data_IF_954229088031
#
_entry.id   IF_954229088031
#
_cell.length_a   1.000
_cell.length_b   1.000
_cell.length_c   1.000
_cell.angle_alpha   90.00
_cell.angle_beta   90.00
_cell.angle_gamma   90.00
#
_symmetry.space_group_name_H-M   'P 1'
#
loop_
_entity.id
_entity.type
_entity.pdbx_description
1 polymer ?
#
# COMPACT_ATOMS: atom_id res chain seq x y z
N UNK A 1 9.83 54.34 -36.84
CA UNK A 1 11.17 55.31 -37.72
C UNK A 1 12.21 53.71 -37.92
N UNK A 2 12.30 53.63 -38.95
CA UNK A 2 13.39 53.36 -39.48
C UNK A 2 13.92 51.39 -39.00
N UNK A 3 13.32 50.52 -39.92
CA UNK A 3 14.25 49.88 -41.38
C UNK A 3 15.55 49.73 -41.38
N UNK A 4 16.22 48.73 -41.64
CA UNK A 4 17.16 48.47 -42.42
C UNK A 4 17.41 46.89 -42.23
N UNK A 5 16.97 46.12 -43.07
CA UNK A 5 17.13 44.94 -44.57
C UNK A 5 18.53 44.94 -44.76
N UNK A 6 18.84 43.74 -45.22
CA UNK A 6 20.18 43.71 -45.20
C UNK A 6 20.27 41.70 -45.41
N UNK A 7 20.21 41.47 -46.91
CA UNK A 7 19.98 40.36 -47.92
C UNK A 7 21.87 40.22 -48.46
N UNK A 8 21.56 39.20 -48.87
CA UNK A 8 22.68 38.39 -50.01
C UNK A 8 23.19 37.31 -49.53
N UNK A 9 22.69 35.93 -50.09
CA UNK A 9 22.79 35.36 -51.16
C UNK A 9 24.05 34.54 -51.56
N UNK A 10 23.96 33.58 -52.06
CA UNK A 10 24.68 33.20 -53.36
C UNK A 10 26.21 32.14 -52.35
N UNK A 11 26.43 30.96 -52.70
CA UNK A 11 26.36 29.94 -53.91
C UNK A 11 26.79 28.69 -54.18
N UNK A 12 25.63 27.77 -54.72
CA UNK A 12 26.27 26.22 -54.66
C UNK A 12 27.23 26.08 -55.32
N UNK A 13 28.08 25.09 -54.98
CA UNK A 13 28.79 23.88 -56.22
C UNK A 13 28.56 22.28 -56.08
N UNK A 14 27.98 21.86 -56.89
CA UNK A 14 28.04 20.42 -57.54
C UNK A 14 29.25 20.08 -57.52
N UNK A 15 29.78 18.67 -57.71
CA UNK A 15 30.36 17.75 -58.13
C UNK A 15 30.97 16.53 -57.08
N UNK A 16 30.94 15.09 -57.27
CA UNK A 16 30.42 14.47 -58.85
C UNK A 16 30.52 12.88 -57.88
N UNK A 17 29.59 12.53 -58.69
CA UNK A 17 29.41 10.59 -58.81
C UNK A 17 30.70 9.79 -58.80
N UNK A 18 30.89 8.90 -57.68
CA UNK A 18 30.75 6.97 -58.48
C UNK A 18 30.41 6.09 -57.92
N UNK A 19 30.07 5.57 -58.61
CA UNK A 19 29.47 4.08 -59.25
C UNK A 19 29.79 2.91 -58.34
N UNK A 20 29.53 2.25 -56.67
CA UNK A 20 30.14 0.77 -56.87
C UNK A 20 28.94 0.00 -56.04
N UNK A 21 28.79 -0.65 -56.65
CA UNK A 21 27.53 -1.72 -56.57
C UNK A 21 28.19 -2.55 -55.97
N UNK A 22 28.14 -2.71 -54.50
CA UNK A 22 27.83 -4.08 -53.76
C UNK A 22 26.95 -4.53 -52.80
N UNK A 23 25.85 -5.15 -53.20
CA UNK A 23 24.77 -5.89 -52.95
C UNK A 23 25.71 -6.23 -51.50
N UNK A 24 25.22 -6.28 -50.24
CA UNK A 24 24.96 -6.70 -49.16
C UNK A 24 23.96 -6.77 -47.78
N UNK A 25 22.80 -6.98 -47.88
CA UNK A 25 21.80 -6.93 -47.03
C UNK A 25 22.69 -7.12 -45.70
N UNK A 26 22.60 -6.14 -45.51
CA UNK A 26 22.81 -6.45 -43.76
C UNK A 26 21.59 -5.44 -43.43
N UNK A 27 20.79 -5.90 -42.88
CA UNK A 27 19.59 -6.06 -41.60
C UNK A 27 20.44 -5.54 -40.42
N UNK A 28 20.33 -4.51 -39.88
CA UNK A 28 20.94 -3.99 -38.57
C UNK A 28 20.16 -4.63 -37.92
N UNK A 29 21.54 -5.71 -37.15
CA UNK A 29 20.70 -6.36 -36.04
C UNK A 29 20.72 -5.40 -35.15
N UNK A 30 19.52 -4.91 -34.40
CA UNK A 30 19.61 -4.75 -32.58
C UNK A 30 19.50 -5.49 -32.08
N UNK A 31 20.90 -5.04 -31.46
CA UNK A 31 21.50 -6.35 -30.71
C UNK A 31 20.52 -6.45 -29.40
N UNK A 32 19.45 -7.48 -29.40
CA UNK A 32 19.05 -7.75 -28.18
C UNK A 32 19.79 -7.66 -26.94
N UNK A 33 20.18 -6.91 -26.46
CA UNK A 33 20.51 -6.67 -24.53
C UNK A 33 19.27 -6.98 -24.06
N UNK A 34 19.75 -8.28 -23.60
CA UNK A 34 18.88 -8.78 -22.80
C UNK A 34 19.02 -7.83 -21.18
N UNK A 35 18.89 -6.70 -21.30
CA UNK A 35 18.92 -5.78 -20.10
C UNK A 35 17.44 -6.63 -18.98
N UNK A 36 17.70 -7.48 -18.72
CA UNK A 36 16.51 -8.01 -17.42
C UNK A 36 16.01 -6.85 -16.95
N UNK A 37 15.05 -5.97 -17.44
CA UNK A 37 14.54 -4.78 -16.30
C UNK A 37 14.17 -5.67 -15.01
N UNK A 38 14.06 -5.90 -13.95
CA UNK A 38 13.73 -6.05 -12.85
C UNK A 38 12.62 -5.67 -12.63
N UNK A 39 11.19 -5.98 -13.99
CA UNK A 39 10.00 -5.65 -13.50
C UNK A 39 9.03 -7.15 -12.92
N UNK A 40 9.55 -7.66 -12.03
CA UNK A 40 8.91 -9.12 -11.13
C UNK A 40 8.69 -7.65 -9.89
N UNK A 41 6.64 -8.02 -10.71
CA UNK A 41 5.74 -8.27 -9.33
C UNK A 41 6.60 -9.80 -8.47
N UNK A 42 7.05 -9.28 -7.47
CA UNK A 42 7.30 -10.18 -6.21
C UNK A 42 6.63 -11.45 -6.62
N UNK A 43 6.87 -12.30 -6.42
CA UNK A 43 6.58 -13.89 -6.43
C UNK A 43 5.34 -13.83 -5.08
N UNK A 44 4.25 -14.40 -4.95
CA UNK A 44 3.99 -14.56 -3.76
C UNK A 44 4.65 -15.55 -2.72
N UNK A 45 5.99 -16.39 -3.24
CA UNK A 45 6.46 -17.02 -2.41
C UNK A 45 7.60 -15.88 -1.77
N UNK A 46 8.06 -15.05 -2.53
CA UNK A 46 8.72 -13.70 -1.69
C UNK A 46 8.40 -12.66 -0.95
N UNK A 47 6.89 -12.48 -1.02
CA UNK A 47 6.06 -11.55 -0.07
C UNK A 47 5.80 -12.58 1.27
N UNK A 48 5.98 -13.70 1.21
CA UNK A 48 5.52 -14.77 1.98
C UNK A 48 6.48 -14.59 3.48
N UNK A 49 8.38 -14.91 2.29
CA UNK A 49 9.21 -14.92 3.30
C UNK A 49 9.43 -13.22 3.83
N UNK A 50 9.72 -12.36 2.80
CA UNK A 50 9.31 -11.00 3.66
C UNK A 50 8.87 -11.05 4.68
N UNK A 51 7.00 -11.21 4.90
CA UNK A 51 6.50 -11.21 5.82
C UNK A 51 6.93 -12.07 7.01
N UNK A 52 7.53 -13.08 6.87
CA UNK A 52 7.80 -14.23 7.67
C UNK A 52 9.17 -13.70 8.82
N UNK A 53 9.89 -13.35 7.68
CA UNK A 53 11.31 -12.54 8.17
C UNK A 53 11.29 -11.04 8.55
N UNK A 54 9.87 -10.68 8.68
CA UNK A 54 9.59 -9.36 9.56
C UNK A 54 8.94 -9.83 10.91
N UNK A 55 8.22 -10.64 11.22
CA UNK A 55 7.63 -11.43 12.19
C UNK A 55 6.22 -11.02 11.79
N UNK A 56 5.59 -10.74 10.91
CA UNK A 56 3.95 -10.72 10.26
C UNK A 56 3.60 -11.18 10.98
N UNK A 57 2.41 -11.43 11.45
CA UNK A 57 1.53 -12.17 12.10
C UNK A 57 0.69 -12.79 10.95
N UNK A 58 0.16 -14.19 11.34
CA UNK A 58 -0.85 -14.26 9.82
C UNK A 58 -1.98 -14.15 10.17
N UNK A 59 -3.06 -13.67 8.99
CA UNK A 59 -4.54 -12.79 9.17
C UNK A 59 -5.18 -14.02 9.76
N UNK A 60 -6.12 -13.14 10.31
CA UNK A 60 -6.89 -14.20 11.50
C UNK A 60 -8.13 -14.76 10.91
N UNK A 61 -8.36 -15.93 10.53
CA UNK A 61 -9.76 -16.53 10.45
C UNK A 61 -10.74 -16.16 10.92
N UNK A 62 -11.42 -15.44 9.97
CA UNK A 62 -12.88 -14.56 10.02
C UNK A 62 -14.17 -15.80 9.27
N UNK A 63 -15.39 -15.55 10.14
CA UNK A 63 -16.77 -15.88 9.63
C UNK A 63 -16.90 -15.07 8.42
N UNK A 64 -17.70 -16.03 7.34
CA UNK A 64 -18.64 -15.43 6.13
C UNK A 64 -19.74 -14.59 6.78
N UNK A 65 -19.95 -14.33 7.42
CA UNK A 65 -20.89 -13.26 7.74
C UNK A 65 -21.72 -11.94 7.53
N UNK A 66 -22.38 -11.96 7.54
CA UNK A 66 -23.56 -10.22 6.79
C UNK A 66 -22.88 -8.90 7.17
N UNK A 67 -23.03 -8.18 6.66
CA UNK A 67 -22.70 -7.15 7.37
C UNK A 67 -23.85 -6.59 7.93
N UNK A 68 -23.81 -5.94 9.49
CA UNK A 68 -24.81 -5.49 10.21
C UNK A 68 -24.87 -3.99 10.07
N UNK A 69 -26.19 -3.35 10.66
CA UNK A 69 -26.32 -1.91 10.39
C UNK A 69 -24.80 -1.22 11.34
N UNK A 70 -24.17 -0.57 11.21
CA UNK A 70 -22.97 0.28 11.22
C UNK A 70 -21.90 -0.65 11.75
N UNK A 71 -21.88 -1.75 11.11
CA UNK A 71 -21.16 -3.08 11.00
C UNK A 71 -20.02 -2.68 9.87
N UNK A 72 -18.42 -3.16 9.82
CA UNK A 72 -17.85 -4.03 9.20
C UNK A 72 -18.54 -3.97 7.42
N UNK A 73 -17.76 -4.05 6.55
CA UNK A 73 -18.93 -4.43 5.28
C UNK A 73 -18.45 -5.86 4.95
N UNK A 74 -19.24 -6.74 4.39
CA UNK A 74 -19.13 -8.35 3.65
C UNK A 74 -18.27 -8.05 3.04
N UNK A 75 -17.07 -7.67 3.07
CA UNK A 75 -15.89 -7.89 2.11
C UNK A 75 -14.97 -8.63 2.73
N UNK A 76 -13.74 -8.85 1.54
CA UNK A 76 -12.79 -9.95 1.90
C UNK A 76 -11.94 -9.50 1.36
N UNK A 77 -10.86 -9.55 2.15
CA UNK A 77 -8.94 -8.82 1.80
C UNK A 77 -8.40 -10.19 1.69
N UNK A 78 -7.48 -9.81 0.97
CA UNK A 78 -6.50 -10.73 0.99
C UNK A 78 -5.66 -10.69 2.04
N UNK A 79 -5.13 -11.73 2.93
CA UNK A 79 -3.50 -11.62 3.48
C UNK A 79 -2.35 -10.86 2.69
N UNK A 80 -1.84 -9.59 3.13
CA UNK A 80 -0.54 -8.85 2.80
C UNK A 80 0.66 -9.93 2.88
N UNK A 81 0.99 -10.72 1.64
CA UNK A 81 2.24 -11.33 2.00
C UNK A 81 1.71 -12.71 1.48
N UNK A 82 0.51 -13.15 1.88
CA UNK A 82 -0.01 -14.39 2.20
C UNK A 82 -0.47 -14.56 3.65
N UNK A 83 -1.49 -16.04 3.20
CA UNK A 83 -2.29 -16.16 4.13
C UNK A 83 -4.09 -16.26 4.21
N UNK A 84 -4.91 -16.52 4.90
CA UNK A 84 -5.59 -16.76 5.73
C UNK A 84 -6.57 -15.27 4.98
N UNK A 85 -7.42 -15.20 3.57
CA UNK A 85 -7.88 -14.01 3.54
C UNK A 85 -8.77 -13.62 4.41
N UNK A 86 -9.07 -12.11 5.03
CA UNK A 86 -9.73 -11.67 5.73
C UNK A 86 -11.35 -10.91 5.93
N UNK A 87 -12.24 -11.89 6.32
CA UNK A 87 -13.92 -11.14 5.81
C UNK A 87 -13.89 -10.44 6.78
N UNK A 88 -13.92 -8.87 6.69
CA UNK A 88 -14.42 -7.89 7.45
C UNK A 88 -15.16 -7.68 8.82
N UNK A 89 -16.67 -8.33 8.20
CA UNK A 89 -17.74 -8.30 8.55
C UNK A 89 -17.82 -9.73 9.93
N UNK A 90 -16.98 -10.56 9.70
CA UNK A 90 -16.24 -11.55 10.18
C UNK A 90 -15.72 -11.51 11.14
N UNK A 91 -14.61 -10.15 11.57
CA UNK A 91 -14.33 -9.29 13.04
C UNK A 91 -14.72 -9.31 14.34
N UNK A 92 -15.22 -10.08 15.10
CA UNK A 92 -15.80 -10.26 16.02
C UNK A 92 -15.11 -10.33 17.19
N UNK A 93 -15.71 -10.74 18.67
CA UNK A 93 -15.47 -11.44 19.91
C UNK A 93 -14.05 -10.47 20.32
N UNK A 94 -13.54 -9.63 19.83
CA UNK A 94 -12.76 -9.05 20.62
C UNK A 94 -12.76 -7.22 19.91
N UNK A 95 -12.41 -6.04 20.41
CA UNK A 95 -12.23 -4.77 19.97
C UNK A 95 -11.26 -4.99 19.07
N UNK A 96 -11.82 -3.84 17.88
CA UNK A 96 -10.38 -4.25 16.97
C UNK A 96 -10.04 -2.54 16.51
N UNK A 97 -8.81 -2.96 16.29
CA UNK A 97 -8.41 -1.59 16.03
C UNK A 97 -7.96 -1.43 14.12
N UNK A 98 -8.68 -0.78 13.62
CA UNK A 98 -8.53 -1.01 12.22
C UNK A 98 -7.36 0.02 11.72
N UNK A 99 -6.18 0.40 11.48
CA UNK A 99 -5.19 1.24 10.57
C UNK A 99 -5.57 1.17 9.42
N UNK A 100 -5.82 2.06 8.72
CA UNK A 100 -5.99 2.08 6.98
C UNK A 100 -4.40 2.92 6.88
N UNK A 101 -3.53 2.28 5.65
CA UNK A 101 -2.62 2.85 5.47
C UNK A 101 -1.66 2.84 4.17
N UNK A 102 -0.90 3.40 3.75
CA UNK A 102 -0.04 2.84 2.34
C UNK A 102 1.49 2.99 2.68
N UNK A 103 2.21 2.01 1.46
CA UNK A 103 3.77 2.67 1.92
C UNK A 103 4.20 4.18 1.01
N UNK A 104 3.11 5.06 0.18
CA UNK A 104 3.48 6.31 -0.23
C UNK A 104 3.33 6.98 0.55
N UNK A 105 2.04 6.77 1.71
CA UNK A 105 1.76 7.79 2.27
C UNK A 105 2.70 8.09 3.93
N UNK A 106 2.72 9.46 3.78
CA UNK A 106 4.25 10.16 4.74
C UNK A 106 3.48 10.02 6.26
N UNK A 107 2.46 10.52 6.48
CA UNK A 107 2.01 10.78 7.87
C UNK A 107 1.59 9.23 8.58
N UNK A 108 1.26 8.33 7.48
CA UNK A 108 1.35 6.66 7.99
C UNK A 108 2.90 6.35 8.37
N UNK A 109 3.93 6.84 7.96
CA UNK A 109 4.94 5.85 8.18
C UNK A 109 5.38 6.72 9.54
N UNK A 110 4.83 7.68 10.31
CA UNK A 110 5.30 8.17 11.28
C UNK A 110 4.51 7.37 12.58
N UNK A 111 3.10 6.83 12.08
CA UNK A 111 2.27 6.54 13.10
C UNK A 111 2.20 5.34 13.20
N UNK A 112 2.57 4.06 12.25
CA UNK A 112 2.84 2.69 12.26
C UNK A 112 3.63 2.43 13.14
N UNK A 113 5.14 2.54 14.08
CA UNK A 113 5.25 2.49 15.35
C UNK A 113 4.82 2.48 16.03
N UNK A 114 3.80 3.26 16.27
CA UNK A 114 2.77 3.74 17.55
C UNK A 114 1.94 2.47 17.42
N UNK A 115 0.93 2.35 16.22
CA UNK A 115 0.51 0.95 15.87
C UNK A 115 1.31 -0.44 16.23
N UNK A 116 2.74 -0.25 16.10
CA UNK A 116 3.21 -1.90 17.00
C UNK A 116 3.41 -1.99 18.25
N UNK A 117 3.96 -0.53 18.79
CA UNK A 117 3.45 -0.61 20.43
C UNK A 117 2.40 -0.93 20.76
N UNK A 118 0.95 -0.84 20.41
CA UNK A 118 -0.12 -0.93 20.79
C UNK A 118 -0.37 -2.05 20.63
N UNK A 119 -0.11 -3.04 19.69
CA UNK A 119 -0.21 -4.66 19.17
C UNK A 119 0.90 -5.15 20.65
N UNK A 120 1.83 -4.55 20.60
CA UNK A 120 2.43 -5.16 21.81
C UNK A 120 1.63 -5.21 23.40
N UNK A 121 1.72 -4.28 23.21
CA UNK A 121 1.25 -3.88 25.28
C UNK A 121 -0.42 -4.39 25.13
N UNK A 122 -1.24 -4.31 24.00
CA UNK A 122 -2.63 -4.31 24.24
C UNK A 122 -2.85 -5.47 23.50
N UNK A 123 -2.26 -5.86 22.45
CA UNK A 123 -2.90 -7.35 21.49
C UNK A 123 -3.78 -8.41 22.58
N UNK A 124 -3.01 -8.82 24.26
CA UNK A 124 -4.40 -9.60 24.20
C UNK A 124 -6.04 -9.23 24.71
N UNK A 125 -5.64 -7.47 24.74
CA UNK A 125 -7.44 -7.26 25.15
C UNK A 125 -7.78 -6.63 23.66
N UNK A 126 -7.29 -6.14 22.43
CA UNK A 126 -7.73 -5.23 21.35
C UNK A 126 -7.23 -6.14 20.61
N UNK A 127 -7.52 -6.31 19.01
CA UNK A 127 -6.75 -6.94 17.69
C UNK A 127 -6.80 -5.68 16.96
N UNK A 128 -5.43 -5.57 16.49
CA UNK A 128 -4.96 -4.49 15.73
C UNK A 128 -5.31 -5.02 14.19
N UNK A 129 -5.60 -4.61 13.04
CA UNK A 129 -5.43 -5.07 11.75
C UNK A 129 -4.94 -3.35 10.71
N UNK A 130 -3.77 -3.93 10.21
CA UNK A 130 -3.97 -2.70 9.18
C UNK A 130 -4.38 -3.24 7.70
N UNK A 131 -4.73 -2.05 7.63
CA UNK A 131 -5.53 -2.75 5.43
C UNK A 131 -4.27 -1.68 4.67
N UNK A 132 -3.45 -2.28 4.14
CA UNK A 132 -2.81 -1.70 2.99
C UNK A 132 -3.80 -1.05 1.85
N UNK A 133 -4.01 0.08 1.67
CA UNK A 133 -5.17 0.46 1.06
C UNK A 133 -4.47 1.34 -0.59
N UNK A 134 -5.20 0.98 -1.32
CA UNK A 134 -5.01 1.88 -2.72
C UNK A 134 -3.65 1.64 -3.04
N UNK A 135 -2.56 0.53 -2.63
CA UNK A 135 -1.33 0.50 -2.87
C UNK A 135 -0.99 -0.77 -3.62
N UNK A 136 -0.46 -0.69 -4.67
CA UNK A 136 0.30 -1.77 -6.00
C UNK A 136 1.53 -2.43 -5.40
N UNK A 137 2.13 -1.50 -4.49
CA UNK A 137 3.17 -2.10 -4.50
C UNK A 137 3.52 -3.30 -2.84
N UNK A 138 3.15 -4.00 -3.06
CA UNK A 138 3.29 -4.94 -1.72
C UNK A 138 4.33 -5.31 -1.22
N UNK A 139 5.87 -5.25 -1.85
CA UNK A 139 6.90 -5.59 -1.07
C UNK A 139 7.72 -3.83 -0.73
N UNK A 140 7.07 -2.89 -1.17
CA UNK A 140 7.13 -1.87 -0.72
C UNK A 140 6.61 -1.74 0.87
N UNK A 141 5.36 -1.84 0.70
CA UNK A 141 4.32 -1.92 2.00
C UNK A 141 4.90 -3.28 3.41
N UNK A 142 5.54 -4.38 3.18
CA UNK A 142 6.05 -5.19 3.86
C UNK A 142 7.49 -4.34 4.05
N UNK A 143 7.76 -3.86 3.50
CA UNK A 143 9.44 -3.46 3.56
C UNK A 143 8.71 -2.12 4.63
N UNK A 144 8.40 -1.16 4.38
CA UNK A 144 7.85 -0.11 5.16
C UNK A 144 7.31 -1.05 7.03
N UNK A 145 6.03 -1.83 6.91
CA UNK A 145 6.11 -2.65 7.94
C UNK A 145 7.26 -2.96 8.82
N UNK A 146 8.08 -3.48 8.06
CA UNK A 146 9.24 -4.52 9.00
C UNK A 146 9.71 -3.35 9.36
N UNK A 147 10.41 -2.14 8.60
CA UNK A 147 11.10 -1.46 9.37
C UNK A 147 10.12 -0.25 10.52
N UNK A 148 9.03 -0.13 10.49
CA UNK A 148 8.00 0.31 11.37
C UNK A 148 8.09 -0.61 12.84
N UNK A 149 8.22 -1.67 12.81
CA UNK A 149 8.15 -2.71 13.50
C UNK A 149 7.02 -3.43 13.80
N UNK A 150 6.03 -3.27 12.77
CA UNK A 150 5.33 -3.63 12.65
C UNK A 150 5.07 -5.18 12.68
N UNK A 151 4.24 -6.56 13.49
CA UNK A 151 4.04 -7.36 13.74
C UNK A 151 2.60 -8.14 13.87
N UNK A 152 1.86 -7.00 13.74
CA UNK A 152 0.21 -7.20 13.59
C UNK A 152 -0.09 -8.27 11.97
N UNK A 153 -1.18 -8.50 11.75
CA UNK A 153 -2.12 -8.65 10.63
C UNK A 153 -2.03 -7.63 9.47
N UNK A 154 -1.71 -8.08 8.18
CA UNK A 154 -1.75 -6.51 7.40
C UNK A 154 -2.67 -7.39 6.63
N UNK A 155 -3.52 -6.82 6.11
CA UNK A 155 -4.71 -7.22 4.92
C UNK A 155 -4.54 -6.10 3.36
N UNK A 156 -4.42 -6.33 1.94
CA UNK A 156 -4.34 -5.52 1.43
C UNK A 156 -5.25 -5.11 0.71
N UNK A 157 -5.73 -3.91 -0.10
CA UNK A 157 -6.29 -3.70 -0.42
C UNK A 157 -6.11 -2.46 -1.59
N UNK A 158 -5.94 -2.69 -3.00
CA UNK A 158 -5.17 -2.13 -3.91
C UNK A 158 -6.40 -1.82 -5.29
N UNK A 159 -7.52 -2.23 -4.97
CA UNK A 159 -8.80 -1.65 -5.43
C UNK A 159 -9.81 -0.68 -4.75
N UNK A 160 -9.12 -0.52 -3.91
CA UNK A 160 -9.95 0.47 -2.48
C UNK A 160 -11.26 -0.15 -2.30
N UNK A 161 -11.55 -1.03 -2.68
CA UNK A 161 -12.62 -1.66 -2.27
C UNK A 161 -13.26 -1.54 -1.35
N UNK A 162 -12.66 -1.50 0.02
CA UNK A 162 -13.06 -0.57 1.40
C UNK A 162 -13.34 0.97 1.31
N UNK A 163 -13.08 1.38 0.21
CA UNK A 163 -13.64 2.76 0.34
C UNK A 163 -14.94 3.50 0.81
N UNK A 164 -15.95 3.46 -0.23
CA UNK A 164 -17.07 3.44 0.04
C UNK A 164 -18.01 3.05 1.10
N UNK A 165 -17.30 1.87 1.59
CA UNK A 165 -18.25 1.08 2.44
C UNK A 165 -17.41 1.85 4.24
N UNK A 166 -16.27 1.90 4.57
CA UNK A 166 -15.43 2.71 5.11
C UNK A 166 -15.57 4.75 5.36
N UNK A 167 -16.22 5.17 4.23
CA UNK A 167 -16.21 6.49 3.72
C UNK A 167 -14.32 6.93 3.91
N UNK A 168 -13.32 5.98 3.29
CA UNK A 168 -12.37 6.57 3.48
C UNK A 168 -12.42 8.00 2.08
N UNK A 169 -11.86 9.03 2.95
CA UNK A 169 -11.59 10.58 1.83
C UNK A 169 -9.75 10.64 2.36
N UNK A 170 -8.75 9.82 2.77
CA UNK A 170 -7.99 10.18 2.97
C UNK A 170 -6.88 9.40 3.82
N UNK A 171 -5.90 9.02 3.85
CA UNK A 171 -5.21 8.52 4.75
C UNK A 171 -4.05 9.22 5.66
N UNK A 172 -3.15 9.16 6.93
CA UNK A 172 -3.90 7.81 7.62
C UNK A 172 -5.44 7.67 8.06
N UNK A 173 -6.48 6.63 8.32
CA UNK A 173 -8.03 6.41 8.85
C UNK A 173 -7.54 5.62 9.74
N UNK A 174 -8.32 5.82 10.94
CA UNK A 174 -8.39 4.73 12.03
C UNK A 174 -9.97 4.13 12.34
N UNK A 175 -10.16 3.11 12.35
CA UNK A 175 -11.48 2.73 12.22
C UNK A 175 -11.62 1.65 13.78
N UNK A 176 -12.49 2.05 14.49
CA UNK A 176 -12.38 1.46 15.75
C UNK A 176 -13.72 0.39 15.80
N UNK A 177 -13.69 -0.95 16.44
CA UNK A 177 -14.83 -1.85 16.44
C UNK A 177 -14.91 -2.52 16.83
N UNK A 178 -16.27 -2.77 18.21
CA UNK A 178 -16.21 -3.22 19.06
C UNK A 178 -16.34 -4.51 19.04
N UNK A 179 -16.62 -5.27 19.86
CA UNK A 179 -16.46 -7.06 20.46
C UNK A 179 -17.74 -7.23 19.32
N UNK A 180 -18.46 -6.87 19.08
CA UNK A 180 -19.59 -7.20 18.03
C UNK A 180 -19.75 -7.13 16.88
N UNK A 181 -18.59 -6.13 16.31
CA UNK A 181 -18.05 -5.61 15.24
C UNK A 181 -19.05 -4.40 14.56
N UNK A 182 -19.29 -3.82 15.43
CA UNK A 182 -19.97 -2.49 15.23
C UNK A 182 -18.92 -1.76 15.06
N UNK A 183 -18.89 -0.48 14.03
CA UNK A 183 -18.09 0.58 14.55
C UNK A 183 -17.97 1.69 15.48
N UNK A 184 -17.47 1.66 16.38
CA UNK A 184 -17.54 2.68 17.48
C UNK A 184 -17.29 4.23 16.96
N UNK A 185 -16.41 4.16 16.00
CA UNK A 185 -15.86 5.63 15.98
C UNK A 185 -15.01 5.13 14.66
N UNK A 186 -14.48 6.65 13.77
CA UNK A 186 -13.86 6.89 13.09
C UNK A 186 -13.00 8.06 12.73
N UNK A 187 -11.62 7.90 12.94
CA UNK A 187 -10.69 9.00 13.04
C UNK A 187 -9.96 9.26 12.02
N UNK A 188 -9.76 10.25 11.33
CA UNK A 188 -9.19 10.68 10.07
C UNK A 188 -8.16 11.29 10.17
N UNK A 189 -6.93 11.71 11.12
CA UNK A 189 -5.86 12.28 11.63
C UNK A 189 -4.52 11.00 11.78
N UNK A 190 -3.25 11.51 11.26
CA UNK A 190 -2.39 10.86 12.16
C UNK A 190 -2.08 10.69 13.72
N UNK A 191 -2.01 9.52 14.38
CA UNK A 191 -1.75 10.17 15.62
C UNK A 191 0.18 10.47 16.02
N UNK A 192 0.20 11.03 16.90
CA UNK A 192 1.83 11.67 17.04
C UNK A 192 2.20 11.29 18.43
N UNK A 193 1.92 10.72 18.74
CA UNK A 193 2.65 9.73 20.33
C UNK A 193 1.52 8.49 20.85
N UNK A 194 2.45 7.71 21.43
CA UNK A 194 1.52 6.67 21.72
C UNK A 194 0.31 6.43 23.00
N UNK A 195 0.63 8.02 23.82
CA UNK A 195 -0.40 8.23 24.63
C UNK A 195 -1.47 8.46 23.87
N UNK A 196 -1.25 9.31 23.15
CA UNK A 196 -2.34 9.86 21.64
C UNK A 196 -3.46 8.60 21.22
N UNK A 197 -2.83 7.74 20.72
CA UNK A 197 -3.11 6.41 20.15
C UNK A 197 -4.03 5.85 21.55
N UNK A 198 -3.43 5.69 22.39
CA UNK A 198 -4.35 4.53 23.81
C UNK A 198 -5.08 5.65 24.09
N UNK A 199 -5.35 7.05 23.99
CA UNK A 199 -6.13 7.63 24.41
C UNK A 199 -7.12 7.53 23.67
N UNK A 200 -7.47 7.47 22.57
CA UNK A 200 -8.29 7.32 21.66
C UNK A 200 -8.57 5.52 21.74
N UNK A 201 -8.11 4.52 21.59
CA UNK A 201 -8.60 3.31 21.54
C UNK A 201 -9.23 3.04 23.32
N UNK A 202 -8.85 3.90 24.69
CA UNK A 202 -9.67 4.01 26.17
C UNK A 202 -11.07 5.01 25.52
N UNK A 203 -10.66 5.55 24.48
CA UNK A 203 -12.18 6.63 24.16
C UNK A 203 -13.64 5.72 23.68
N UNK A 204 -12.77 5.25 22.66
CA UNK A 204 -14.06 4.66 21.50
C UNK A 204 -13.88 3.15 22.19
N UNK A 205 -13.11 2.37 22.99
CA UNK A 205 -13.29 0.76 23.35
C UNK A 205 -13.14 0.47 24.67
N UNK A 206 -12.88 1.61 25.39
CA UNK A 206 -13.17 1.43 26.96
C UNK A 206 -12.30 0.33 27.00
N UNK A 207 -10.93 0.38 26.78
CA UNK A 207 -9.77 -0.58 26.40
C UNK A 207 -8.25 0.32 27.35
N UNK A 208 -8.80 0.32 28.83
CA UNK A 208 -7.03 1.21 28.67
C UNK A 208 -5.75 0.56 28.77
N UNK A 209 -4.35 1.33 28.47
CA UNK A 209 -3.42 1.11 28.37
C UNK A 209 -2.92 -0.25 29.57
#
# INVERSE_FOLDING_TARGET
MRRVAGLLLAAALLVGCSSGASDTTDKPVFGSSNGSVPNSVPHAGELAKAKAAAGIEGCPKTAMTKAKAKGLPALTLDCLGGGNPVHLAGLRGKPTVINLWASWCGPCREELPLFAKAHEQLGDRIQILGIDFADDAPDAALSLAAKAGVTYPLVADPKSSVQAALLVVGLPQTVFVDEQGTIAATERRAYRSYDDLTAAISLHLGVEP
#
